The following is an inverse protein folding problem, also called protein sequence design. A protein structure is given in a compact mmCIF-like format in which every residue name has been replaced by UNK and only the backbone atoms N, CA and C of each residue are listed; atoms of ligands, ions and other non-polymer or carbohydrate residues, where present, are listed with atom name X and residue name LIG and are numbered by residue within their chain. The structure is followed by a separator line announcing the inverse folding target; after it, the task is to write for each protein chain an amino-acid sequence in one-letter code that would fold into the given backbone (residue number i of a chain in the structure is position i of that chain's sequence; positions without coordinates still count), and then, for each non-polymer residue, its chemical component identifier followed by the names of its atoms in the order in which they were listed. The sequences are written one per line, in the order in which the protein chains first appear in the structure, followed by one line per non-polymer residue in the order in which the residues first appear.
data_IF_315382266409
#
_entry.id   IF_315382266409
#
_cell.length_a   1.000
_cell.length_b   1.000
_cell.length_c   1.000
_cell.angle_alpha   90.00
_cell.angle_beta   90.00
_cell.angle_gamma   90.00
#
_symmetry.space_group_name_H-M   'P 1'
#
loop_
_entity.id
_entity.type
_entity.pdbx_description
1 polymer ?
#
# COMPACT_ATOMS: atom_id res chain seq x y z
N UNK A 1 24.38 -29.54 -5.53
CA UNK A 1 22.62 -29.73 -4.63
C UNK A 1 22.25 -29.82 -5.70
N UNK A 2 21.55 -30.58 -6.50
CA UNK A 2 20.33 -30.57 -7.60
C UNK A 2 18.93 -30.15 -6.76
N UNK A 3 18.76 -29.31 -8.10
CA UNK A 3 17.52 -28.80 -7.71
C UNK A 3 16.14 -29.38 -7.82
N UNK A 4 15.30 -29.73 -7.11
CA UNK A 4 14.02 -30.51 -6.91
C UNK A 4 12.82 -29.78 -8.34
N UNK A 5 13.28 -28.77 -9.10
CA UNK A 5 12.90 -28.00 -10.04
C UNK A 5 13.25 -28.42 -11.80
N UNK A 6 12.10 -29.00 -11.48
CA UNK A 6 12.64 -28.83 -13.58
C UNK A 6 12.96 -28.15 -14.31
N UNK A 7 13.99 -28.10 -15.19
CA UNK A 7 14.58 -27.22 -15.67
C UNK A 7 13.74 -26.28 -16.88
N UNK A 8 12.34 -27.14 -17.11
CA UNK A 8 11.37 -26.44 -17.96
C UNK A 8 10.65 -25.52 -16.90
N UNK A 9 10.66 -25.49 -15.29
CA UNK A 9 10.14 -24.70 -15.03
C UNK A 9 11.24 -23.88 -13.97
N UNK A 10 12.88 -24.08 -14.37
CA UNK A 10 13.40 -22.59 -13.82
C UNK A 10 13.43 -21.50 -14.59
N UNK A 11 13.20 -20.44 -13.69
CA UNK A 11 13.87 -18.98 -14.39
C UNK A 11 14.60 -18.60 -13.43
N UNK A 12 16.03 -18.39 -13.95
CA UNK A 12 17.26 -17.68 -13.80
C UNK A 12 17.60 -16.41 -14.25
N UNK A 13 17.74 -15.59 -13.14
CA UNK A 13 17.95 -14.15 -13.57
C UNK A 13 19.65 -13.83 -12.67
N UNK A 14 20.11 -12.45 -13.39
CA UNK A 14 20.78 -11.86 -13.03
C UNK A 14 21.09 -10.44 -12.98
N UNK A 15 21.23 -9.59 -11.60
CA UNK A 15 20.79 -8.77 -11.61
C UNK A 15 19.78 -7.56 -11.81
N UNK A 16 18.89 -8.89 -11.89
CA UNK A 16 17.18 -8.17 -12.70
C UNK A 16 17.17 -8.82 -13.96
N UNK A 17 18.40 -8.95 -14.64
CA UNK A 17 17.94 -9.53 -15.92
C UNK A 17 17.88 -10.89 -16.17
N UNK A 18 16.62 -11.67 -16.81
CA UNK A 18 16.38 -12.47 -16.88
C UNK A 18 17.60 -13.63 -17.94
N UNK A 19 18.07 -14.83 -17.36
CA UNK A 19 18.83 -15.51 -18.49
C UNK A 19 18.27 -16.19 -19.42
N UNK A 20 17.93 -16.26 -20.86
CA UNK A 20 17.08 -16.39 -21.47
C UNK A 20 17.65 -17.44 -22.94
N UNK A 21 18.72 -17.21 -22.65
CA UNK A 21 19.42 -17.42 -24.26
C UNK A 21 20.82 -18.61 -23.71
N UNK A 22 19.93 -20.21 -23.63
CA UNK A 22 20.65 -21.11 -23.43
C UNK A 22 22.18 -21.41 -24.54
N UNK A 23 22.99 -20.35 -25.00
CA UNK A 23 24.16 -20.40 -25.88
C UNK A 23 25.19 -19.24 -25.60
N UNK A 24 24.53 -18.41 -24.96
CA UNK A 24 25.30 -17.61 -24.63
C UNK A 24 26.13 -17.77 -23.34
N UNK A 25 27.31 -17.39 -23.50
CA UNK A 25 28.17 -17.56 -22.43
C UNK A 25 28.02 -16.95 -20.95
N UNK A 26 28.43 -17.55 -20.31
CA UNK A 26 28.35 -16.66 -18.52
C UNK A 26 28.75 -15.52 -18.35
N UNK A 27 30.24 -15.18 -19.28
CA UNK A 27 30.86 -14.04 -20.37
C UNK A 27 30.07 -12.86 -20.64
N UNK A 28 29.17 -13.12 -21.66
CA UNK A 28 28.66 -12.73 -22.29
C UNK A 28 27.52 -12.46 -21.91
N UNK A 29 26.65 -13.01 -20.69
CA UNK A 29 25.55 -13.17 -19.87
C UNK A 29 26.61 -11.66 -18.72
N UNK A 30 27.27 -11.37 -18.53
CA UNK A 30 27.89 -10.16 -17.77
C UNK A 30 28.12 -10.63 -16.14
N UNK A 31 27.87 -12.45 -16.69
CA UNK A 31 28.08 -12.92 -14.87
C UNK A 31 29.77 -13.19 -14.38
N UNK A 32 29.91 -12.28 -13.68
CA UNK A 32 31.74 -12.45 -13.01
C UNK A 32 31.47 -13.26 -12.32
N UNK A 33 32.86 -13.99 -11.59
CA UNK A 33 33.60 -14.47 -10.85
C UNK A 33 32.75 -14.01 -9.37
N UNK A 34 31.43 -14.91 -8.57
CA UNK A 34 31.59 -14.13 -7.41
C UNK A 34 30.03 -13.79 -7.82
N UNK A 35 29.38 -13.72 -8.74
CA UNK A 35 28.07 -13.49 -9.15
C UNK A 35 27.09 -14.69 -8.70
N UNK A 36 25.90 -13.64 -8.22
CA UNK A 36 25.14 -14.57 -7.78
C UNK A 36 23.56 -14.35 -8.62
N UNK A 37 23.18 -15.73 -8.70
CA UNK A 37 22.25 -15.95 -9.84
C UNK A 37 20.33 -16.48 -8.93
N UNK A 38 19.81 -15.46 -9.15
CA UNK A 38 18.56 -15.93 -8.75
C UNK A 38 17.96 -17.06 -9.87
N UNK A 39 17.37 -18.11 -9.31
CA UNK A 39 16.56 -18.84 -9.06
C UNK A 39 15.24 -18.98 -8.91
N UNK A 40 14.60 -19.03 -9.69
CA UNK A 40 12.74 -18.87 -9.84
C UNK A 40 12.14 -19.72 -10.38
N UNK A 41 10.73 -20.61 -9.32
CA UNK A 41 10.39 -21.76 -10.13
C UNK A 41 9.05 -20.84 -10.85
N UNK A 42 9.67 -21.06 -11.94
CA UNK A 42 8.74 -20.71 -13.29
C UNK A 42 7.29 -21.76 -12.99
N UNK A 43 6.47 -21.44 -12.59
CA UNK A 43 4.86 -21.80 -12.40
C UNK A 43 4.32 -21.72 -14.23
N UNK A 44 4.24 -22.52 -15.10
CA UNK A 44 3.51 -22.53 -16.31
C UNK A 44 1.70 -22.25 -15.52
N UNK A 45 1.70 -21.30 -15.11
CA UNK A 45 0.12 -21.20 -15.25
C UNK A 45 -0.08 -20.37 -16.60
N UNK A 46 -0.75 -21.28 -17.18
CA UNK A 46 -1.12 -20.73 -18.45
C UNK A 46 -1.59 -19.05 -18.98
N UNK A 47 -0.96 -18.76 -19.50
CA UNK A 47 -0.80 -17.54 -19.99
C UNK A 47 -2.11 -16.71 -20.12
N UNK A 48 -2.95 -15.56 -20.51
CA UNK A 48 -4.08 -15.47 -20.87
C UNK A 48 -3.90 -15.33 -22.19
N UNK A 49 -3.12 -15.83 -23.21
CA UNK A 49 -2.87 -14.99 -24.57
C UNK A 49 -3.26 -16.82 -25.40
N UNK A 50 -4.18 -17.95 -24.86
CA UNK A 50 -4.89 -18.72 -25.38
C UNK A 50 -5.82 -19.46 -25.49
N UNK A 51 -6.60 -19.19 -24.31
CA UNK A 51 -7.73 -19.31 -23.65
C UNK A 51 -8.73 -18.00 -24.08
N UNK A 52 -9.95 -18.69 -24.79
CA UNK A 52 -11.24 -17.56 -25.08
C UNK A 52 -11.29 -16.53 -23.81
N UNK A 53 -11.37 -15.40 -24.11
CA UNK A 53 -11.58 -14.39 -22.87
C UNK A 53 -13.10 -15.10 -21.85
N UNK A 54 -13.98 -15.64 -22.50
CA UNK A 54 -15.36 -16.41 -22.29
C UNK A 54 -14.91 -17.50 -21.31
N UNK A 55 -14.01 -18.51 -21.64
CA UNK A 55 -13.78 -20.08 -20.78
C UNK A 55 -13.07 -19.04 -19.73
N UNK A 56 -12.19 -18.08 -20.15
CA UNK A 56 -11.85 -17.71 -18.57
C UNK A 56 -12.63 -16.78 -17.14
N UNK A 57 -13.69 -16.28 -17.55
CA UNK A 57 -14.66 -15.59 -17.43
C UNK A 57 -15.19 -16.54 -16.53
N UNK A 58 -15.65 -17.68 -17.11
CA UNK A 58 -16.42 -18.64 -16.83
C UNK A 58 -16.00 -19.56 -15.95
N UNK A 59 -14.06 -19.85 -15.91
CA UNK A 59 -13.51 -20.48 -14.80
C UNK A 59 -14.01 -19.30 -13.38
N UNK A 60 -13.61 -18.46 -13.68
CA UNK A 60 -13.61 -16.82 -12.63
C UNK A 60 -14.67 -17.39 -12.17
N UNK A 61 -15.62 -17.17 -12.61
CA UNK A 61 -17.19 -16.84 -12.31
C UNK A 61 -16.96 -17.92 -11.29
N UNK A 62 -17.03 -19.54 -11.53
CA UNK A 62 -17.27 -20.71 -10.80
C UNK A 62 -16.46 -20.65 -10.01
N UNK A 63 -15.16 -19.97 -9.78
CA UNK A 63 -14.06 -19.45 -8.57
C UNK A 63 -15.01 -18.95 -7.52
N UNK A 64 -15.62 -17.57 -8.29
CA UNK A 64 -16.05 -16.85 -6.97
C UNK A 64 -16.96 -17.43 -5.98
N UNK A 65 -18.29 -18.04 -7.01
CA UNK A 65 -19.55 -18.95 -6.89
C UNK A 65 -19.14 -20.36 -5.45
N UNK A 66 -17.68 -20.69 -5.83
CA UNK A 66 -17.42 -22.01 -4.92
C UNK A 66 -16.56 -21.41 -3.84
N UNK A 67 -16.59 -19.93 -3.84
CA UNK A 67 -15.80 -19.11 -2.37
C UNK A 67 -17.14 -17.96 -1.84
N UNK A 68 -17.50 -18.60 -1.08
CA UNK A 68 -18.41 -17.83 0.01
C UNK A 68 -18.06 -15.98 0.44
N UNK A 69 -16.39 -16.24 0.58
CA UNK A 69 -15.56 -14.98 1.42
C UNK A 69 -15.69 -14.03 0.26
N UNK A 70 -14.64 -14.73 -0.80
CA UNK A 70 -14.57 -14.09 -2.24
C UNK A 70 -16.37 -13.26 -3.00
N UNK A 71 -17.23 -13.85 -2.54
CA UNK A 71 -18.67 -13.51 -2.92
C UNK A 71 -18.74 -12.36 -1.91
N UNK A 72 -19.15 -12.32 -1.11
CA UNK A 72 -18.97 -11.02 -0.09
C UNK A 72 -18.14 -9.98 -0.52
N UNK A 73 -17.13 -10.42 -0.36
CA UNK A 73 -15.70 -9.28 -0.90
C UNK A 73 -16.09 -8.50 -1.88
N UNK A 74 -16.79 -9.41 -2.65
CA UNK A 74 -17.34 -8.71 -4.16
C UNK A 74 -18.50 -7.87 -4.12
N UNK A 75 -19.56 -8.28 -3.31
CA UNK A 75 -20.81 -7.75 -2.81
C UNK A 75 -20.51 -6.57 -2.19
N UNK A 76 -19.55 -6.49 -1.61
CA UNK A 76 -19.04 -4.98 -0.66
C UNK A 76 -18.89 -4.08 -1.96
N UNK A 77 -17.15 -4.54 -2.52
CA UNK A 77 -16.46 -3.74 -3.22
C UNK A 77 -16.94 -3.46 -4.75
N UNK A 78 -17.81 -4.40 -5.19
CA UNK A 78 -18.19 -4.28 -6.67
C UNK A 78 -19.77 -5.31 -6.64
N UNK A 79 -20.79 -4.46 -6.46
CA UNK A 79 -22.34 -5.32 -6.19
C UNK A 79 -22.62 -5.67 -7.73
N UNK A 80 -22.41 -4.76 -8.47
CA UNK A 80 -22.72 -5.45 -9.94
C UNK A 80 -22.18 -6.28 -10.45
N UNK A 81 -21.19 -6.49 -10.16
CA UNK A 81 -19.98 -7.91 -10.87
C UNK A 81 -20.55 -9.05 -9.69
N UNK A 82 -20.92 -9.04 -8.62
CA UNK A 82 -21.46 -10.23 -7.62
C UNK A 82 -22.98 -10.56 -7.84
N UNK A 83 -23.56 -9.83 -8.54
CA UNK A 83 -24.75 -9.70 -8.41
C UNK A 83 -25.11 -10.55 -10.12
N UNK A 84 -24.28 -10.21 -11.16
CA UNK A 84 -23.69 -10.02 -12.67
C UNK A 84 -23.14 -12.31 -12.50
N UNK A 85 -22.04 -12.19 -11.63
CA UNK A 85 -21.63 -14.01 -11.32
C UNK A 85 -22.64 -15.08 -10.87
N UNK A 86 -23.32 -14.03 -9.80
CA UNK A 86 -25.10 -15.28 -9.47
C UNK A 86 -26.02 -15.15 -10.64
N UNK A 87 -26.45 -14.32 -11.34
CA UNK A 87 -27.76 -14.53 -12.64
C UNK A 87 -26.94 -14.60 -14.00
N UNK A 88 -26.30 -14.02 -14.44
CA UNK A 88 -25.86 -13.48 -16.01
C UNK A 88 -24.34 -14.25 -16.15
N UNK A 89 -24.37 -15.18 -16.64
CA UNK A 89 -22.60 -15.13 -16.75
C UNK A 89 -22.17 -14.56 -18.13
N UNK A 90 -23.10 -14.14 -18.77
CA UNK A 90 -22.65 -13.60 -19.76
C UNK A 90 -22.51 -11.89 -19.47
N UNK A 91 -22.85 -11.38 -18.65
CA UNK A 91 -22.82 -9.98 -18.57
C UNK A 91 -21.62 -10.00 -17.17
N UNK A 92 -21.21 -11.03 -16.41
CA UNK A 92 -20.41 -11.42 -15.99
C UNK A 92 -18.80 -11.37 -16.88
N UNK A 93 -19.24 -11.72 -17.89
CA UNK A 93 -17.67 -11.87 -18.76
C UNK A 93 -17.83 -10.48 -19.67
N UNK A 94 -18.67 -9.67 -20.11
CA UNK A 94 -18.88 -8.30 -20.56
C UNK A 94 -17.96 -7.12 -19.24
N UNK A 95 -18.45 -7.54 -17.97
CA UNK A 95 -18.58 -6.50 -17.09
C UNK A 95 -16.28 -7.02 -16.70
N UNK A 96 -16.19 -8.13 -16.58
CA UNK A 96 -14.59 -8.45 -16.24
C UNK A 96 -13.66 -8.15 -17.51
N UNK A 97 -14.41 -8.03 -18.73
CA UNK A 97 -13.65 -7.85 -20.09
C UNK A 97 -13.56 -6.11 -20.28
N UNK A 98 -14.47 -5.48 -19.61
CA UNK A 98 -14.29 -3.50 -19.52
C UNK A 98 -13.26 -3.35 -18.37
N UNK A 99 -13.29 -4.10 -17.28
CA UNK A 99 -12.34 -4.11 -16.06
C UNK A 99 -11.05 -4.33 -16.13
N UNK A 100 -10.53 -4.85 -17.68
CA UNK A 100 -9.35 -5.57 -17.66
C UNK A 100 -9.05 -3.99 -19.24
N UNK A 101 -9.65 -4.14 -20.12
CA UNK A 101 -9.52 -2.90 -20.46
C UNK A 101 -8.90 -2.26 -20.05
N UNK A 102 -9.85 -1.49 -19.06
CA UNK A 102 -9.95 -0.01 -18.43
C UNK A 102 -8.14 0.02 -17.87
N UNK A 103 -8.07 -0.98 -17.18
CA UNK A 103 -6.16 -1.53 -16.69
C UNK A 103 -5.66 -1.17 -17.18
N UNK A 104 -5.55 -2.29 -18.32
CA UNK A 104 -4.73 -2.27 -19.39
C UNK A 104 -4.22 -0.61 -20.25
N UNK A 105 -5.14 -0.02 -20.20
CA UNK A 105 -5.43 1.89 -20.99
C UNK A 105 -4.44 2.28 -19.96
N UNK A 106 -4.93 2.28 -18.42
CA UNK A 106 -4.50 2.98 -17.36
C UNK A 106 -3.15 2.93 -17.40
N UNK A 107 -2.72 1.33 -17.20
CA UNK A 107 -1.27 1.07 -17.27
C UNK A 107 -0.70 1.47 -18.56
N UNK A 108 -1.23 1.24 -19.79
CA UNK A 108 -0.35 1.97 -21.25
C UNK A 108 -0.38 3.63 -20.77
N UNK A 109 -0.86 4.28 -20.51
CA UNK A 109 -0.73 5.93 -20.32
C UNK A 109 -0.13 5.86 -19.23
N UNK A 110 -0.05 5.17 -17.95
CA UNK A 110 0.99 5.04 -17.19
C UNK A 110 2.55 5.40 -17.74
N UNK A 111 2.60 3.50 -18.55
CA UNK A 111 3.96 3.73 -18.83
C UNK A 111 4.42 4.60 -20.16
N UNK A 112 3.41 5.36 -21.01
CA UNK A 112 3.54 6.15 -21.85
C UNK A 112 3.86 7.71 -21.26
N UNK A 113 3.78 7.92 -20.11
CA UNK A 113 4.18 9.36 -19.29
C UNK A 113 5.26 9.11 -18.19
N UNK A 114 5.93 7.86 -18.09
CA UNK A 114 6.95 7.77 -17.48
C UNK A 114 7.88 7.63 -18.51
N UNK A 115 7.56 6.95 -19.60
CA UNK A 115 8.61 7.02 -20.84
C UNK A 115 8.82 8.64 -21.25
N UNK A 116 8.04 9.32 -21.16
CA UNK A 116 7.73 10.56 -21.66
C UNK A 116 8.46 11.74 -21.00
N UNK A 117 9.02 11.17 -19.33
CA UNK A 117 9.55 11.99 -18.52
C UNK A 117 10.78 11.61 -18.51
N UNK A 118 11.28 10.36 -18.51
CA UNK A 118 12.72 9.63 -19.05
C UNK A 118 13.21 9.95 -20.08
N UNK A 119 12.47 10.65 -21.06
CA UNK A 119 12.81 11.16 -22.59
C UNK A 119 13.80 12.11 -22.68
N UNK A 120 13.88 13.35 -21.29
CA UNK A 120 15.07 14.11 -21.58
C UNK A 120 14.94 14.47 -20.07
N UNK A 121 16.35 13.82 -19.57
CA UNK A 121 17.10 13.78 -18.58
C UNK A 121 17.55 15.21 -17.96
N UNK A 122 17.04 16.45 -18.64
CA UNK A 122 17.89 17.85 -18.56
C UNK A 122 16.06 18.87 -18.75
N UNK A 123 15.09 18.17 -18.99
CA UNK A 123 13.63 18.86 -18.84
C UNK A 123 13.45 19.70 -17.21
N UNK A 124 13.60 20.81 -17.53
CA UNK A 124 12.97 21.97 -16.36
C UNK A 124 11.86 21.83 -16.01
N UNK A 125 10.77 21.00 -16.19
CA UNK A 125 9.89 21.01 -15.48
C UNK A 125 9.65 19.65 -14.77
N UNK A 126 10.49 18.46 -15.27
CA UNK A 126 10.81 17.88 -14.50
C UNK A 126 11.78 17.18 -13.29
N UNK A 127 12.24 18.37 -13.28
CA UNK A 127 13.16 18.75 -12.16
C UNK A 127 12.04 19.84 -11.47
N UNK A 128 11.63 20.93 -11.98
CA UNK A 128 10.56 21.56 -11.16
C UNK A 128 9.56 20.69 -10.25
N UNK A 129 8.83 19.71 -10.63
CA UNK A 129 8.23 18.33 -10.25
C UNK A 129 8.53 18.09 -9.67
N UNK A 130 9.66 17.61 -9.34
CA UNK A 130 10.57 16.60 -7.85
C UNK A 130 11.12 17.96 -7.11
N UNK A 131 11.36 18.85 -7.31
CA UNK A 131 11.73 20.34 -6.66
C UNK A 131 10.39 20.56 -5.24
N UNK A 132 9.49 20.33 -6.52
CA UNK A 132 7.74 21.06 -5.99
C UNK A 132 7.08 19.67 -4.89
N UNK A 133 6.92 18.59 -5.27
CA UNK A 133 7.18 17.17 -4.19
C UNK A 133 7.72 16.80 -3.32
N UNK A 134 9.40 17.48 -3.00
CA UNK A 134 10.36 17.32 -2.11
C UNK A 134 9.79 18.76 -1.07
N UNK A 135 9.34 19.47 -1.52
CA UNK A 135 8.77 20.98 -0.83
C UNK A 135 7.73 20.32 -0.24
N UNK A 136 6.59 19.95 -0.82
CA UNK A 136 5.60 19.39 -0.10
C UNK A 136 6.08 18.66 1.00
N UNK A 137 6.40 17.83 0.63
CA UNK A 137 6.78 16.20 1.59
C UNK A 137 7.89 16.97 2.70
N UNK A 138 8.46 17.82 2.71
CA UNK A 138 9.04 18.50 3.82
C UNK A 138 7.90 19.49 4.82
N UNK A 139 7.15 19.87 3.96
CA UNK A 139 5.57 20.88 4.72
C UNK A 139 5.29 19.86 5.95
N UNK A 140 4.88 18.68 4.79
CA UNK A 140 3.91 17.79 5.69
C UNK A 140 4.81 16.86 6.72
N UNK A 141 6.02 16.24 6.37
CA UNK A 141 6.87 15.91 7.41
C UNK A 141 6.99 17.34 8.77
N UNK A 142 7.64 18.49 8.65
CA UNK A 142 7.34 19.16 9.44
C UNK A 142 5.84 19.28 10.11
N UNK A 143 4.99 19.14 9.59
CA UNK A 143 3.43 19.44 10.17
C UNK A 143 2.95 18.40 11.19
N UNK A 144 3.52 16.72 10.76
CA UNK A 144 3.65 15.76 11.70
C UNK A 144 4.57 15.95 12.78
N UNK A 145 5.46 16.80 12.66
CA UNK A 145 6.80 16.28 13.97
C UNK A 145 5.84 17.37 14.63
N UNK A 146 5.49 18.52 14.71
CA UNK A 146 4.43 19.69 14.93
C UNK A 146 3.36 19.31 15.58
N UNK A 147 2.51 18.34 14.85
CA UNK A 147 1.72 17.79 15.50
C UNK A 147 1.72 17.05 16.52
N UNK A 148 2.75 16.05 16.27
CA UNK A 148 3.07 15.04 17.57
C UNK A 148 3.69 15.57 18.87
N UNK A 149 4.67 16.62 18.75
CA UNK A 149 5.28 17.49 19.53
C UNK A 149 5.06 18.24 20.10
N UNK A 150 4.11 19.11 19.70
CA UNK A 150 3.58 20.70 20.08
C UNK A 150 2.02 20.99 19.34
N UNK A 151 1.16 19.89 19.61
CA UNK A 151 -0.27 19.80 19.28
C UNK A 151 -0.67 21.27 19.43
N UNK A 152 -0.46 22.34 20.70
CA UNK A 152 -0.95 23.62 20.73
C UNK A 152 -0.58 24.83 19.78
N UNK A 153 0.38 24.03 19.02
CA UNK A 153 0.60 25.33 17.93
C UNK A 153 -0.61 25.59 16.79
N UNK A 154 -1.29 23.97 16.97
CA UNK A 154 -2.52 23.94 15.92
C UNK A 154 -3.42 24.07 16.49
N UNK A 155 -4.09 24.26 17.86
CA UNK A 155 -5.50 24.42 18.66
C UNK A 155 -5.47 24.89 19.56
N UNK A 156 -6.74 25.42 20.01
CA UNK A 156 -6.97 25.74 21.31
C UNK A 156 -7.14 24.46 22.74
N UNK A 157 -6.11 24.29 23.12
CA UNK A 157 -5.97 23.20 24.00
C UNK A 157 -6.65 23.74 25.67
N UNK A 158 -7.96 22.49 25.82
CA UNK A 158 -9.00 22.96 26.75
C UNK A 158 -8.40 22.13 28.11
N UNK A 159 -7.71 22.73 29.04
CA UNK A 159 -7.18 22.29 30.31
C UNK A 159 -7.80 21.68 30.91
N UNK A 160 -8.05 20.80 31.42
CA UNK A 160 -9.25 20.06 32.22
C UNK A 160 -8.87 20.31 33.90
N UNK A 161 -10.21 20.94 34.77
CA UNK A 161 -10.11 20.96 35.53
C UNK A 161 -11.73 20.17 36.24
N UNK A 162 -11.07 19.66 37.84
CA UNK A 162 -12.32 19.19 38.38
C UNK A 162 -12.16 19.64 39.58
N UNK A 163 -13.88 20.45 40.55
CA UNK A 163 -14.00 20.57 41.36
C UNK A 163 -13.73 19.69 42.50
N UNK A 164 -13.03 20.31 43.70
CA UNK A 164 -12.46 18.83 44.86
C UNK A 164 -12.67 19.46 45.88
N UNK A 165 -12.76 18.88 46.84
CA UNK A 165 -13.08 19.61 48.39
C UNK A 165 -11.79 18.83 49.03
N UNK A 166 -10.65 19.48 50.05
CA UNK A 166 -9.87 19.25 50.68
C UNK A 166 -10.36 20.11 51.75
N UNK A 167 -10.65 19.22 53.14
CA UNK A 167 -10.73 19.56 54.48
C UNK A 167 -12.03 20.22 54.35
N UNK A 168 -13.05 19.95 53.60
CA UNK A 168 -14.27 21.04 53.96
C UNK A 168 -14.39 22.19 52.82
N UNK A 169 -13.21 22.74 52.03
CA UNK A 169 -13.56 23.31 51.34
C UNK A 169 -12.82 23.39 49.83
N UNK A 170 -14.32 23.79 49.03
CA UNK A 170 -14.12 23.62 47.50
C UNK A 170 -12.72 24.11 46.58
N UNK A 171 -11.96 23.34 45.83
CA UNK A 171 -10.84 23.45 45.09
C UNK A 171 -11.21 23.25 43.81
N UNK A 172 -10.42 24.05 43.02
CA UNK A 172 -10.59 23.40 41.55
C UNK A 172 -9.35 23.19 40.95
N UNK A 173 -9.36 21.55 40.94
CA UNK A 173 -7.67 20.78 40.61
C UNK A 173 -7.58 20.92 39.22
N UNK A 174 -6.34 21.26 38.93
CA UNK A 174 -6.27 21.06 37.46
C UNK A 174 -5.54 19.75 37.47
N UNK A 175 -6.12 19.11 36.05
CA UNK A 175 -5.64 17.85 36.08
C UNK A 175 -4.75 17.52 35.08
N UNK A 176 -3.22 16.96 35.52
CA UNK A 176 -2.02 16.87 34.34
C UNK A 176 -1.91 15.01 34.76
N UNK A 177 -1.96 14.06 33.39
CA UNK A 177 -1.91 12.72 33.37
C UNK A 177 -0.18 12.63 33.60
N UNK A 178 0.50 13.55 33.21
CA UNK A 178 2.21 13.52 32.80
C UNK A 178 2.63 13.70 34.02
N UNK A 179 2.27 14.38 35.64
CA UNK A 179 2.57 14.53 36.88
C UNK A 179 2.84 13.46 37.53
N UNK A 180 4.16 13.01 37.55
CA UNK A 180 4.37 12.30 38.53
C UNK A 180 4.22 12.03 40.26
N UNK A 181 4.18 13.70 40.63
CA UNK A 181 3.07 14.06 41.53
C UNK A 181 2.10 14.60 42.00
N UNK A 182 1.36 14.92 42.76
CA UNK A 182 0.82 15.85 43.02
C UNK A 182 1.29 17.21 43.81
N UNK A 183 0.80 18.53 43.32
CA UNK A 183 1.69 19.26 44.24
C UNK A 183 0.42 20.43 44.46
N UNK A 184 0.56 21.05 45.54
CA UNK A 184 -0.41 22.25 45.90
C UNK A 184 0.23 23.41 46.27
N UNK A 185 0.00 24.38 45.62
CA UNK A 185 0.51 25.49 45.99
C UNK A 185 0.77 25.99 46.95
N UNK A 186 -0.43 26.16 47.76
CA UNK A 186 -0.69 26.72 48.99
C UNK A 186 -0.94 25.66 50.26
N UNK A 187 -0.55 26.27 51.91
CA UNK A 187 -0.82 25.13 52.47
C UNK A 187 -2.47 25.00 52.86
N UNK A 188 -3.12 24.10 53.02
CA UNK A 188 -4.94 23.99 53.11
C UNK A 188 -4.85 24.26 54.66
N UNK A 189 -5.86 25.39 55.27
CA UNK A 189 -6.04 25.47 56.15
C UNK A 189 -6.67 24.08 57.18
N UNK A 190 -6.26 24.50 58.34
CA UNK A 190 -6.02 23.37 59.34
C UNK A 190 -7.67 22.64 59.53
N UNK A 191 -8.05 21.45 59.60
CA UNK A 191 -8.99 20.60 59.59
C UNK A 191 -9.69 21.30 61.36
N UNK A 192 -11.37 21.66 61.15
CA UNK A 192 -12.10 21.93 62.28
C UNK A 192 -12.98 20.50 63.14
N UNK A 193 -12.28 20.09 64.14
CA UNK A 193 -13.52 19.36 64.65
C UNK A 193 -14.45 19.10 64.39
#
# INVERSE_FOLDING_TARGET
MQSTIPPSEQSISHNGRELTDPKATIRALGVSENAMLLLRRRVNVPGPEGRPIEQDAEMMRLQVLGDPQLMRQLQETQPEIAAAAQSDPTRFAELLRQHRDRAQQAELDRQREITALNADPFDVEAQHRIEEAIRQQAVMENMEHALEYSPEAFGRVTMLYVPVEVNSHPVKAFVDSGAQQTISASPLPPCSD
#
